data_IF_822615227235
#
_entry.id   IF_822615227235
#
_cell.length_a   1.000
_cell.length_b   1.000
_cell.length_c   1.000
_cell.angle_alpha   90.00
_cell.angle_beta   90.00
_cell.angle_gamma   90.00
#
_symmetry.space_group_name_H-M   'P 1'
#
loop_
_entity.id
_entity.type
_entity.pdbx_description
1 polymer ?
#
# COMPACT_ATOMS: atom_id res chain seq x y z
N UNK A 1 5.90 4.55 -2.22
CA UNK A 1 6.64 5.40 -1.23
C UNK A 1 6.84 5.09 -0.18
N UNK A 2 7.83 5.45 0.46
CA UNK A 2 8.31 6.03 1.76
C UNK A 2 9.19 6.92 2.84
N UNK A 3 8.03 7.25 3.40
CA UNK A 3 8.66 8.53 4.43
C UNK A 3 9.29 8.49 5.43
N UNK A 4 9.79 9.31 5.86
CA UNK A 4 10.92 9.49 6.93
C UNK A 4 10.55 10.68 8.22
N UNK A 5 9.72 10.21 8.94
CA UNK A 5 9.43 11.40 9.89
C UNK A 5 10.67 11.96 10.70
N UNK A 6 10.17 12.92 11.33
CA UNK A 6 11.14 13.74 12.54
C UNK A 6 11.06 12.88 13.76
N UNK A 7 10.09 12.28 14.24
CA UNK A 7 10.29 11.18 15.21
C UNK A 7 9.05 10.54 15.36
N UNK A 8 8.92 9.50 16.27
CA UNK A 8 7.95 8.17 16.30
C UNK A 8 6.84 9.21 16.70
N UNK A 9 6.36 10.05 17.16
CA UNK A 9 5.03 10.52 17.50
C UNK A 9 4.69 10.95 16.07
N UNK A 10 5.63 12.07 15.00
CA UNK A 10 5.10 12.24 13.60
C UNK A 10 4.68 11.51 12.91
N UNK A 11 5.35 10.32 13.33
CA UNK A 11 5.15 8.63 11.99
C UNK A 11 3.90 8.20 12.44
N UNK A 12 3.58 8.50 13.39
CA UNK A 12 2.70 7.65 14.06
C UNK A 12 1.04 8.57 13.54
N UNK A 13 0.94 9.73 13.28
CA UNK A 13 0.23 10.53 13.06
C UNK A 13 -0.05 10.69 11.47
N UNK A 14 1.04 10.42 11.06
CA UNK A 14 1.29 10.22 9.51
C UNK A 14 0.58 8.83 8.70
N UNK A 15 1.24 7.90 9.53
CA UNK A 15 0.84 6.69 8.96
C UNK A 15 -1.23 6.74 9.04
N UNK A 16 -1.71 7.11 10.11
CA UNK A 16 -2.96 7.24 10.41
C UNK A 16 -3.43 8.65 9.40
N UNK A 17 -2.96 9.83 9.18
CA UNK A 17 -3.79 10.46 8.39
C UNK A 17 -3.43 9.59 6.53
N UNK A 18 -2.60 8.82 6.42
CA UNK A 18 -2.33 8.70 5.32
C UNK A 18 -3.64 7.50 5.04
N UNK A 19 -3.82 6.36 6.05
CA UNK A 19 -4.78 5.60 5.78
C UNK A 19 -5.86 5.78 5.19
N UNK A 20 -7.19 6.78 5.68
CA UNK A 20 -8.27 6.90 5.00
C UNK A 20 -8.22 6.89 3.43
N UNK A 21 -7.08 7.90 2.86
CA UNK A 21 -6.84 8.13 1.38
C UNK A 21 -6.66 6.81 0.81
N UNK A 22 -5.55 5.60 1.50
CA UNK A 22 -5.31 4.81 0.38
C UNK A 22 -6.65 4.25 -0.66
N UNK A 23 -7.67 3.72 0.19
CA UNK A 23 -8.67 3.22 -1.43
C UNK A 23 -8.98 4.22 -2.68
N UNK A 24 -8.68 5.46 -2.22
CA UNK A 24 -9.18 6.73 -3.01
C UNK A 24 -7.90 6.74 -3.69
N UNK A 25 -6.41 6.52 -3.67
CA UNK A 25 -5.38 6.44 -4.52
C UNK A 25 -5.07 5.11 -5.19
N UNK A 26 -5.58 3.92 -4.37
CA UNK A 26 -6.15 2.15 -4.78
C UNK A 26 -6.74 2.70 -6.33
N UNK A 27 -7.71 3.29 -6.33
CA UNK A 27 -8.96 3.32 -7.18
C UNK A 27 -8.22 4.46 -8.85
N UNK A 28 -7.97 5.29 -8.20
CA UNK A 28 -7.25 6.64 -8.96
C UNK A 28 -6.02 5.95 -9.96
N UNK A 29 -5.09 4.98 -9.50
CA UNK A 29 -4.07 4.47 -10.27
C UNK A 29 -4.18 3.38 -10.47
N UNK A 30 -6.09 2.69 -10.53
CA UNK A 30 -6.07 1.29 -11.52
C UNK A 30 -5.83 1.38 -12.50
N UNK A 31 -4.97 0.44 -12.56
CA UNK A 31 -4.04 -0.42 -13.75
C UNK A 31 -4.28 -1.91 -13.83
N UNK A 32 -5.00 -2.76 -13.59
CA UNK A 32 -5.44 -4.16 -13.50
C UNK A 32 -6.32 -4.75 -13.37
N UNK A 33 -6.93 -5.21 -14.89
CA UNK A 33 -8.19 -5.05 -15.14
C UNK A 33 -8.51 -6.82 -16.13
N UNK A 34 -7.42 -7.22 -16.03
CA UNK A 34 -7.11 -8.52 -17.03
C UNK A 34 -6.21 -9.53 -15.84
N UNK A 35 -6.95 -10.84 -15.74
CA UNK A 35 -6.33 -11.96 -14.41
C UNK A 35 -6.07 -13.04 -15.78
N UNK A 36 -4.98 -13.98 -16.16
CA UNK A 36 -5.00 -15.07 -16.39
C UNK A 36 -5.98 -15.33 -17.94
N UNK A 37 -5.35 -13.80 -18.52
CA UNK A 37 -6.27 -13.65 -19.79
C UNK A 37 -8.03 -13.30 -20.05
N UNK A 38 -8.55 -13.27 -19.03
CA UNK A 38 -9.89 -12.74 -19.01
C UNK A 38 -9.76 -11.64 -18.41
N UNK A 39 -10.83 -10.96 -18.85
CA UNK A 39 -11.19 -9.34 -18.29
C UNK A 39 -12.05 -9.45 -17.05
N UNK A 40 -11.46 -9.00 -15.76
CA UNK A 40 -12.32 -9.07 -14.71
C UNK A 40 -13.55 -7.87 -14.11
N UNK A 41 -14.34 -8.32 -13.68
CA UNK A 41 -14.75 -6.99 -13.07
C UNK A 41 -14.32 -6.12 -11.73
N UNK A 42 -13.29 -6.10 -11.60
CA UNK A 42 -12.14 -5.46 -10.98
C UNK A 42 -11.10 -4.77 -12.09
N UNK A 43 -10.75 -3.70 -11.11
CA UNK A 43 -9.77 -2.67 -11.96
C UNK A 43 -8.51 -2.59 -11.28
N UNK A 44 -7.88 -3.03 -10.48
CA UNK A 44 -7.13 -3.54 -9.15
C UNK A 44 -6.71 -4.24 -8.73
N UNK A 45 -5.25 -4.59 -8.63
CA UNK A 45 -4.84 -5.70 -8.39
C UNK A 45 -5.28 -6.57 -6.71
N UNK A 46 -5.53 -5.52 -5.44
CA UNK A 46 -5.62 -5.72 -4.31
C UNK A 46 -5.64 -7.01 -3.96
N UNK A 47 -7.41 -7.50 -4.31
CA UNK A 47 -7.84 -8.96 -3.44
C UNK A 47 -7.17 -9.73 -3.68
N UNK A 48 -6.64 -9.92 -5.57
CA UNK A 48 -5.88 -11.03 -6.18
C UNK A 48 -4.57 -11.03 -5.64
N UNK A 49 -3.55 -10.13 -5.04
CA UNK A 49 -2.69 -9.92 -4.19
C UNK A 49 -3.28 -10.23 -2.81
N UNK A 50 -4.10 -10.26 -2.05
CA UNK A 50 -4.21 -10.29 -0.27
C UNK A 50 -4.74 -11.86 -0.64
N UNK A 51 -5.50 -12.65 -1.99
CA UNK A 51 -5.88 -13.79 -1.69
C UNK A 51 -4.32 -14.79 -2.04
N UNK A 52 -3.72 -14.47 -2.73
CA UNK A 52 -2.12 -15.21 -3.40
C UNK A 52 -1.44 -15.61 -2.17
N UNK A 53 -1.76 -14.40 -0.91
CA UNK A 53 -0.47 -14.98 -0.03
C UNK A 53 -1.53 -15.11 0.97
N UNK A 54 -2.85 -15.65 1.30
CA UNK A 54 -3.62 -15.55 2.49
C UNK A 54 -3.24 -17.14 2.81
N UNK A 55 -2.63 -17.25 3.87
CA UNK A 55 -1.97 -18.52 4.76
C UNK A 55 -3.29 -18.77 6.32
N UNK A 56 -3.97 -18.29 5.99
CA UNK A 56 -5.17 -18.67 6.90
C UNK A 56 -5.75 -19.80 6.80
N UNK A 57 -5.88 -21.12 7.65
CA UNK A 57 -6.26 -22.09 7.90
C UNK A 57 -8.15 -22.01 7.97
N UNK A 58 -8.39 -23.41 7.87
CA UNK A 58 -9.92 -23.38 7.60
C UNK A 58 -10.73 -22.87 9.18
N UNK A 59 -9.84 -23.07 10.45
CA UNK A 59 -10.15 -22.82 11.41
C UNK A 59 -10.29 -21.19 11.68
N UNK A 60 -8.95 -20.80 11.46
CA UNK A 60 -9.16 -18.89 11.56
C UNK A 60 -9.60 -18.56 10.89
N UNK A 61 -10.48 -18.93 9.54
CA UNK A 61 -11.12 -18.31 8.48
C UNK A 61 -13.03 -18.76 9.55
N UNK A 62 -12.70 -19.25 10.06
CA UNK A 62 -14.42 -19.66 11.06
C UNK A 62 -15.12 -20.59 10.46
N UNK A 63 -14.38 -21.08 9.11
CA UNK A 63 -14.97 -22.37 8.41
C UNK A 63 -15.37 -23.40 9.16
N UNK A 64 -13.87 -23.79 10.08
CA UNK A 64 -14.92 -24.96 11.26
C UNK A 64 -14.28 -24.30 12.21
N UNK A 65 -14.88 -24.92 13.66
CA UNK A 65 -14.51 -24.21 15.34
C UNK A 65 -13.15 -24.63 15.24
N UNK A 66 -12.22 -23.20 16.46
CA UNK A 66 -11.29 -23.51 16.70
C UNK A 66 -10.97 -24.53 17.82
N UNK A 67 -9.66 -25.37 17.27
CA UNK A 67 -9.19 -26.69 18.20
C UNK A 67 -7.90 -26.52 18.20
N UNK A 68 -7.20 -25.95 16.94
CA UNK A 68 -5.85 -25.97 17.00
C UNK A 68 -5.02 -24.94 17.09
N UNK A 69 -5.82 -23.93 16.16
CA UNK A 69 -4.98 -22.52 16.35
C UNK A 69 -5.94 -21.34 17.31
N UNK A 70 -4.92 -20.64 17.60
CA UNK A 70 -5.19 -19.25 18.95
C UNK A 70 -6.58 -18.68 18.46
N UNK A 71 -6.58 -18.08 17.17
CA UNK A 71 -7.07 -16.87 16.84
C UNK A 71 -8.24 -17.31 15.60
N UNK A 72 -9.42 -16.44 15.55
CA UNK A 72 -9.96 -16.50 14.74
C UNK A 72 -9.93 -15.30 13.62
N UNK A 73 -9.13 -14.99 12.27
CA UNK A 73 -8.10 -13.65 11.57
C UNK A 73 -9.44 -13.69 10.72
N UNK A 74 -9.27 -12.11 10.86
CA UNK A 74 -10.85 -11.95 9.95
C UNK A 74 -10.08 -11.29 8.20
N UNK A 75 -9.08 -11.22 8.37
CA UNK A 75 -8.22 -11.13 6.67
C UNK A 75 -6.96 -11.55 6.58
N UNK A 76 -6.64 -11.55 4.97
CA UNK A 76 -5.48 -11.79 4.94
C UNK A 76 -4.17 -11.65 5.58
N UNK A 77 -3.28 -11.93 5.69
CA UNK A 77 -1.82 -10.99 5.94
C UNK A 77 -1.60 -10.11 5.51
N UNK A 78 -1.81 -10.29 3.71
CA UNK A 78 -1.77 -8.84 3.32
C UNK A 78 -3.37 -7.98 2.68
N UNK A 79 -3.48 -7.06 3.40
CA UNK A 79 -4.84 -6.61 4.06
C UNK A 79 -4.45 -5.11 4.29
N UNK A 80 -6.05 -4.38 4.11
CA UNK A 80 -5.60 -2.87 4.99
C UNK A 80 -5.20 -2.89 6.19
N UNK A 81 -4.53 -1.64 6.70
CA UNK A 81 -4.57 -1.19 7.96
C UNK A 81 -5.17 -1.73 9.26
N UNK A 82 -5.56 -2.72 10.59
CA UNK A 82 -6.19 -2.65 11.31
C UNK A 82 -6.99 -2.12 12.09
N UNK A 83 -5.72 -1.21 12.34
CA UNK A 83 -5.81 -0.20 13.62
C UNK A 83 -5.44 1.34 13.49
N UNK A 84 -5.86 2.76 13.75
CA UNK A 84 -4.99 3.65 13.92
C UNK A 84 -4.07 3.33 15.33
N UNK A 85 -3.03 4.15 15.31
CA UNK A 85 -1.68 3.57 16.32
C UNK A 85 -1.32 5.55 17.17
N UNK A 86 -1.85 6.27 16.34
CA UNK A 86 -1.62 7.83 17.29
C UNK A 86 -2.77 8.03 17.92
N UNK A 87 -2.36 8.63 19.48
CA UNK A 87 -3.53 8.50 20.02
C UNK A 87 -5.04 9.26 20.04
N UNK A 88 -4.29 10.32 19.54
CA UNK A 88 -5.55 11.70 18.69
C UNK A 88 -6.45 10.64 17.65
N UNK A 89 -6.06 9.53 17.11
CA UNK A 89 -7.22 8.87 16.70
C UNK A 89 -8.00 7.40 16.86
N UNK A 90 -7.50 7.53 18.31
CA UNK A 90 -8.44 5.79 19.48
C UNK A 90 -10.03 5.98 18.92
N UNK A 91 -10.55 7.64 19.09
CA UNK A 91 -11.75 7.30 18.35
C UNK A 91 -12.16 7.37 17.44
N UNK A 92 -11.55 6.65 16.16
CA UNK A 92 -12.02 6.32 14.87
C UNK A 92 -11.12 4.60 14.99
N UNK A 93 -11.02 3.86 16.34
CA UNK A 93 -10.63 2.21 16.17
C UNK A 93 -11.48 2.09 16.30
N UNK A 94 -12.75 1.69 16.02
CA UNK A 94 -14.47 0.95 16.28
C UNK A 94 -14.76 -0.41 15.24
N UNK A 95 -13.28 -0.73 14.91
CA UNK A 95 -13.68 -2.20 14.48
C UNK A 95 -12.64 -3.14 15.70
N UNK A 96 -13.69 -4.12 15.93
CA UNK A 96 -12.66 -4.82 17.09
C UNK A 96 -11.35 -5.61 16.27
N UNK A 97 -10.25 -5.82 16.68
CA UNK A 97 -8.73 -5.80 16.75
C UNK A 97 -8.54 -6.81 17.60
N UNK A 98 -7.86 -8.05 16.72
CA UNK A 98 -7.70 -9.60 17.51
C UNK A 98 -6.09 -9.32 17.73
N UNK A 99 -5.29 -9.30 18.94
CA UNK A 99 -4.18 -9.77 19.31
C UNK A 99 -3.54 -10.48 20.56
N UNK A 100 -2.80 -10.84 20.57
CA UNK A 100 -1.85 -11.83 21.48
C UNK A 100 -2.04 -10.94 23.06
N UNK A 101 -2.57 -11.57 23.94
CA UNK A 101 -2.64 -10.25 25.26
C UNK A 101 -1.46 -10.73 25.97
N UNK A 102 -0.41 -11.93 25.60
CA UNK A 102 0.40 -11.98 26.74
C UNK A 102 2.21 -10.84 26.09
N UNK A 103 1.36 -11.22 24.58
CA UNK A 103 2.68 -10.18 23.73
C UNK A 103 2.41 -8.76 23.90
N UNK A 104 0.53 -8.42 24.05
CA UNK A 104 0.51 -6.94 24.32
C UNK A 104 1.11 -6.70 25.77
N UNK A 105 1.02 -7.23 26.51
CA UNK A 105 1.59 -7.08 28.34
C UNK A 105 2.69 -6.76 28.40
N UNK A 106 4.03 -7.91 27.46
CA UNK A 106 5.31 -7.79 27.43
C UNK A 106 5.45 -6.35 27.07
N UNK A 107 4.54 -5.80 25.56
CA UNK A 107 4.85 -4.55 25.24
C UNK A 107 4.84 -3.37 25.86
N UNK A 108 3.26 -3.53 26.97
CA UNK A 108 3.33 -2.61 28.08
C UNK A 108 4.34 -2.58 29.05
N UNK A 109 4.67 -3.74 29.61
CA UNK A 109 5.69 -3.95 30.59
C UNK A 109 7.18 -3.33 30.29
N UNK A 110 7.42 -3.19 28.75
CA UNK A 110 8.38 -3.13 28.18
C UNK A 110 8.66 -1.39 28.24
N UNK A 111 7.32 -0.84 28.39
CA UNK A 111 7.32 0.50 28.00
C UNK A 111 6.52 1.08 27.02
N UNK A 112 6.44 0.43 26.09
CA UNK A 112 5.58 1.10 24.88
C UNK A 112 4.07 0.96 25.50
N UNK A 113 3.57 2.05 24.14
CA UNK A 113 2.31 2.87 25.03
C UNK A 113 0.85 2.20 24.41
N UNK A 114 -0.39 2.07 24.87
CA UNK A 114 -1.17 0.99 24.53
C UNK A 114 -1.37 0.80 23.14
N UNK A 115 -1.53 2.35 22.05
CA UNK A 115 -1.81 2.02 21.05
C UNK A 115 -1.18 1.44 19.98
N UNK A 116 0.48 1.57 19.88
CA UNK A 116 1.49 1.00 19.43
C UNK A 116 1.42 -0.65 20.04
N UNK A 117 1.26 -1.04 21.17
CA UNK A 117 1.71 -1.91 21.40
C UNK A 117 0.28 -2.72 20.88
N UNK A 118 -1.10 -2.66 20.86
CA UNK A 118 -2.00 -3.53 20.15
C UNK A 118 -1.84 -3.28 18.86
N UNK A 119 -1.06 -2.45 18.48
CA UNK A 119 -0.91 -3.00 16.77
C UNK A 119 0.34 -4.14 16.64
N UNK A 120 1.29 -3.94 17.73
CA UNK A 120 2.19 -5.02 17.10
C UNK A 120 1.78 -6.19 18.15
N UNK A 121 0.83 -6.33 18.59
CA UNK A 121 0.61 -7.45 18.91
C UNK A 121 -0.61 -8.31 18.52
N UNK A 122 -1.14 -7.03 17.29
CA UNK A 122 -2.08 -7.75 16.55
C UNK A 122 -1.00 -8.71 15.20
N UNK A 123 0.03 -7.81 14.85
CA UNK A 123 0.85 -8.33 13.57
C UNK A 123 1.48 -9.78 13.84
N UNK A 124 1.63 -9.92 15.50
CA UNK A 124 2.14 -11.26 15.95
C UNK A 124 1.17 -12.25 16.32
N UNK A 125 0.30 -11.99 16.02
CA UNK A 125 -1.23 -13.23 15.41
C UNK A 125 -0.98 -13.91 14.35
N UNK A 126 0.03 -13.84 13.83
CA UNK A 126 0.52 -14.50 12.26
C UNK A 126 1.80 -15.28 12.77
N UNK A 127 1.78 -16.59 11.98
CA UNK A 127 3.25 -17.41 12.21
C UNK A 127 4.31 -16.82 10.98
N UNK A 128 5.93 -17.09 11.86
CA UNK A 128 6.41 -17.05 10.48
C UNK A 128 6.51 -17.64 9.48
N UNK A 129 6.56 -16.97 8.14
CA UNK A 129 6.49 -17.91 6.59
C UNK A 129 7.59 -18.26 6.71
N UNK A 130 8.75 -17.65 6.36
CA UNK A 130 9.69 -18.29 6.15
C UNK A 130 11.33 -17.57 7.62
N UNK A 131 11.91 -18.50 7.47
CA UNK A 131 13.23 -18.59 8.68
C UNK A 131 14.46 -18.90 8.35
N UNK A 132 15.17 -18.61 8.19
CA UNK A 132 16.56 -19.32 7.84
C UNK A 132 17.05 -19.36 9.02
N UNK A 133 17.94 -20.73 8.70
CA UNK A 133 18.04 -22.12 9.59
C UNK A 133 19.19 -21.32 10.89
N UNK A 134 20.20 -20.61 9.66
CA UNK A 134 21.53 -19.86 10.43
C UNK A 134 21.19 -18.85 11.58
N UNK A 135 19.89 -18.12 10.98
CA UNK A 135 18.52 -16.79 11.91
C UNK A 135 18.21 -17.48 12.97
N UNK A 136 18.10 -18.75 13.43
CA UNK A 136 17.17 -19.02 14.47
C UNK A 136 17.89 -18.31 15.95
N UNK A 137 19.14 -18.94 16.02
CA UNK A 137 19.86 -18.29 17.10
C UNK A 137 20.34 -16.78 17.02
N UNK A 138 19.79 -16.07 17.81
CA UNK A 138 20.27 -14.48 17.44
C UNK A 138 20.41 -13.84 18.94
N UNK A 139 21.65 -12.73 18.81
CA UNK A 139 21.92 -12.19 20.05
C UNK A 139 20.54 -10.65 19.65
N UNK A 140 19.44 -10.74 20.69
CA UNK A 140 18.25 -9.82 20.34
C UNK A 140 19.18 -8.00 20.85
N UNK A 141 20.25 -7.81 21.25
CA UNK A 141 20.22 -6.69 21.80
C UNK A 141 21.56 -5.90 20.17
N UNK A 142 21.20 -7.05 19.68
CA UNK A 142 22.23 -6.80 18.17
C UNK A 142 21.52 -7.12 17.06
N UNK A 143 20.40 -7.75 17.11
CA UNK A 143 19.47 -8.35 15.76
C UNK A 143 18.00 -7.82 16.00
N UNK A 144 17.72 -7.92 14.82
CA UNK A 144 16.16 -7.05 14.50
C UNK A 144 15.66 -8.16 13.88
N UNK A 145 16.42 -9.26 13.01
CA UNK A 145 15.77 -10.28 12.33
C UNK A 145 14.48 -10.27 12.14
N UNK A 146 14.44 -11.58 13.78
CA UNK A 146 12.73 -12.29 14.32
C UNK A 146 11.66 -11.72 14.36
N UNK A 147 12.17 -9.58 14.23
CA UNK A 147 11.14 -8.89 14.49
C UNK A 147 10.61 -8.91 13.40
N UNK A 148 11.10 -8.38 12.33
CA UNK A 148 11.21 -8.05 10.77
C UNK A 148 10.92 -9.13 9.91
N UNK A 149 11.01 -10.01 10.42
CA UNK A 149 10.49 -11.68 9.63
C UNK A 149 9.35 -11.70 9.93
N UNK A 150 8.20 -11.38 11.06
CA UNK A 150 6.72 -11.18 10.93
C UNK A 150 6.67 -9.24 10.93
N UNK A 151 7.00 -8.64 10.56
CA UNK A 151 6.87 -7.58 10.02
C UNK A 151 6.88 -7.43 8.70
N UNK A 152 8.00 -7.66 8.09
CA UNK A 152 7.74 -7.35 6.60
C UNK A 152 6.82 -8.70 6.39
N UNK A 153 6.18 -9.56 6.62
CA UNK A 153 5.03 -10.48 6.34
C UNK A 153 4.10 -10.20 6.53
N UNK A 154 4.20 -9.15 7.11
CA UNK A 154 2.44 -8.73 7.52
C UNK A 154 2.53 -7.08 6.33
N UNK A 155 1.67 -7.29 5.29
CA UNK A 155 1.65 -6.69 3.92
C UNK A 155 0.53 -5.34 3.86
N UNK A 156 0.84 -4.42 4.70
CA UNK A 156 -0.47 -3.45 5.03
C UNK A 156 -0.60 -3.00 3.29
N UNK A 157 -1.88 -1.86 3.46
CA UNK A 157 -1.44 -0.63 2.60
C UNK A 157 -0.70 0.47 3.34
N UNK A 158 -0.72 0.22 4.44
CA UNK A 158 0.36 1.53 4.80
C UNK A 158 1.13 0.73 6.06
N UNK A 159 2.46 0.60 6.36
CA UNK A 159 3.48 0.20 7.29
C UNK A 159 3.61 1.01 7.80
N UNK A 160 4.12 1.07 8.72
CA UNK A 160 4.92 1.67 10.03
C UNK A 160 6.11 0.72 10.36
N UNK A 161 7.42 1.52 10.21
CA UNK A 161 8.44 1.06 9.77
C UNK A 161 9.92 1.78 10.92
N UNK A 162 10.00 0.48 12.01
CA UNK A 162 10.96 1.10 12.79
C UNK A 162 12.20 1.52 12.45
N UNK A 163 12.99 2.21 13.18
CA UNK A 163 14.59 2.36 12.46
C UNK A 163 15.14 1.20 12.37
N UNK A 164 16.24 1.05 11.32
CA UNK A 164 16.85 -0.37 12.15
C UNK A 164 18.15 -0.25 12.63
N UNK A 165 18.30 -1.09 13.38
CA UNK A 165 19.44 -0.91 14.42
C UNK A 165 20.71 -0.97 13.08
N UNK A 166 21.05 -1.19 12.08
CA UNK A 166 22.22 -1.23 11.68
C UNK A 166 22.76 0.48 10.83
N UNK A 167 21.80 1.00 10.64
CA UNK A 167 21.60 2.54 10.31
C UNK A 167 21.26 3.74 11.14
N UNK A 168 21.92 4.45 11.63
CA UNK A 168 21.29 5.64 12.76
C UNK A 168 21.35 6.44 11.90
N UNK A 169 21.03 6.74 10.88
CA UNK A 169 20.47 7.89 9.86
C UNK A 169 19.18 7.41 9.72
N UNK A 170 18.78 6.45 9.59
CA UNK A 170 17.46 6.15 9.37
C UNK A 170 16.60 6.16 10.31
N UNK A 171 15.52 6.80 10.28
CA UNK A 171 14.43 7.21 11.25
C UNK A 171 12.73 6.64 11.64
N UNK A 172 12.07 6.50 11.96
CA UNK A 172 10.73 5.81 11.73
C UNK A 172 10.29 6.69 10.52
N UNK A 173 9.83 5.16 9.96
CA UNK A 173 8.91 5.71 8.53
C UNK A 173 7.40 4.75 8.22
N UNK A 174 6.99 5.52 6.99
CA UNK A 174 5.79 5.37 6.91
C UNK A 174 5.58 4.95 5.40
N UNK A 175 5.45 4.08 4.82
CA UNK A 175 5.50 3.26 3.49
C UNK A 175 3.86 3.28 3.16
N UNK A 176 3.67 4.43 1.96
CA UNK A 176 2.19 4.42 1.17
C UNK A 176 2.45 3.03 0.34
N UNK A 177 1.64 1.96 0.05
CA UNK A 177 1.71 1.28 -0.75
C UNK A 177 0.42 0.72 -1.49
N UNK A 178 -0.62 1.09 -1.60
CA UNK A 178 -1.56 1.02 -2.30
C UNK A 178 -1.66 1.00 -3.69
N UNK A 179 -0.64 2.36 -4.23
CA UNK A 179 -0.62 2.42 -5.77
C UNK A 179 -0.45 1.29 -6.83
N UNK A 180 -0.88 1.17 -8.06
CA UNK A 180 -0.63 0.58 -8.83
C UNK A 180 0.26 1.73 -9.86
N UNK A 181 1.24 0.60 -10.57
CA UNK A 181 2.88 1.28 -11.27
C UNK A 181 1.67 1.10 -12.79
N UNK A 182 2.19 2.72 -12.68
CA UNK A 182 1.71 3.07 -14.58
C UNK A 182 2.48 3.13 -15.43
N UNK A 183 2.42 3.29 -17.02
CA UNK A 183 3.20 2.81 -17.98
C UNK A 183 3.97 3.39 -18.00
N UNK A 184 4.47 4.99 -17.54
CA UNK A 184 5.34 6.01 -17.76
C UNK A 184 6.02 6.20 -16.38
N UNK A 185 7.44 6.82 -16.81
CA UNK A 185 7.63 7.78 -15.64
C UNK A 185 7.29 9.27 -14.86
N UNK A 186 6.60 9.94 -15.75
CA UNK A 186 5.82 10.90 -15.64
C UNK A 186 4.51 10.19 -14.51
N UNK A 187 4.01 9.40 -15.17
CA UNK A 187 2.43 9.08 -14.36
C UNK A 187 2.85 8.89 -13.17
N UNK A 188 4.14 7.53 -12.90
CA UNK A 188 4.25 7.28 -11.56
C UNK A 188 4.78 8.33 -10.63
N UNK A 189 5.77 8.99 -11.44
CA UNK A 189 6.28 10.39 -10.54
C UNK A 189 4.92 11.40 -9.87
N UNK A 190 4.04 11.56 -10.64
CA UNK A 190 3.10 12.08 -11.04
C UNK A 190 2.18 11.92 -9.07
N UNK A 191 1.65 10.24 -9.05
CA UNK A 191 1.77 10.01 -7.65
C UNK A 191 2.26 9.87 -6.67
N UNK A 192 4.04 9.94 -6.84
CA UNK A 192 5.02 10.72 -5.61
C UNK A 192 4.71 11.96 -5.31
N UNK A 193 4.51 12.71 -6.05
CA UNK A 193 4.72 14.18 -5.81
C UNK A 193 3.32 14.82 -5.46
N UNK A 194 1.89 13.93 -5.00
CA UNK A 194 0.87 14.57 -4.66
C UNK A 194 0.14 14.39 -3.33
N UNK A 195 0.66 15.10 -2.02
CA UNK A 195 0.41 15.18 -0.75
C UNK A 195 -0.58 15.48 -0.40
N UNK A 196 -1.23 15.00 0.68
CA UNK A 196 -2.56 15.27 0.79
C UNK A 196 -2.88 15.71 2.49
N UNK A 197 -3.52 16.74 2.80
CA UNK A 197 -5.20 16.95 2.63
C UNK A 197 -5.27 18.67 2.94
N UNK A 198 -6.43 18.70 2.50
CA UNK A 198 -7.78 19.14 1.81
C UNK A 198 -8.09 20.76 2.70
N UNK A 199 -8.08 22.31 2.39
CA UNK A 199 -9.04 22.25 1.22
C UNK A 199 -8.42 22.99 0.37
N UNK A 200 -8.10 21.91 -0.71
CA UNK A 200 -7.05 21.29 -1.62
C UNK A 200 -6.14 21.42 -1.03
N UNK A 201 -5.23 20.57 -0.79
CA UNK A 201 -3.96 20.17 -0.37
C UNK A 201 -2.57 20.68 -1.86
N UNK A 202 -3.41 20.29 -3.26
CA UNK A 202 -2.97 21.26 -4.14
C UNK A 202 -2.60 22.62 -4.24
N UNK A 203 -3.82 23.33 -3.72
CA UNK A 203 -3.63 24.46 -3.42
C UNK A 203 -3.00 25.01 -2.49
N UNK A 204 -2.49 24.07 -1.44
CA UNK A 204 -1.58 24.38 -0.13
C UNK A 204 -0.31 24.21 -0.49
N UNK A 205 0.05 23.27 -1.62
CA UNK A 205 1.18 22.69 -2.34
C UNK A 205 1.45 23.80 -2.96
N UNK A 206 0.25 24.02 -3.86
CA UNK A 206 0.92 25.82 -4.71
C UNK A 206 1.22 26.55 -3.88
N UNK A 207 0.35 26.69 -2.75
CA UNK A 207 0.79 27.98 -2.15
C UNK A 207 2.10 27.77 -1.29
N UNK A 208 3.01 26.68 -1.12
CA UNK A 208 3.51 26.48 -0.27
C UNK A 208 4.91 26.41 -1.48
N UNK A 209 4.50 25.95 -2.93
CA UNK A 209 5.66 26.27 -3.59
C UNK A 209 6.02 27.81 -4.41
N UNK A 210 4.52 28.22 -3.96
CA UNK A 210 5.07 29.89 -4.49
C UNK A 210 5.49 30.26 -3.19
N UNK A 211 5.41 30.37 -1.93
CA UNK A 211 6.15 30.61 -0.74
C UNK A 211 8.06 29.85 -0.76
N UNK A 212 7.53 28.93 -0.83
CA UNK A 212 9.21 28.30 -1.19
C UNK A 212 9.91 28.49 -2.54
N UNK A 213 10.80 29.24 -2.06
CA UNK A 213 11.85 29.68 -2.99
C UNK A 213 12.80 28.68 -4.25
N UNK A 214 11.61 27.89 -4.81
CA UNK A 214 12.16 26.71 -5.65
C UNK A 214 11.82 27.64 -7.02
N UNK A 215 13.04 27.29 -8.02
CA UNK A 215 12.83 27.97 -9.23
C UNK A 215 11.83 27.59 -9.76
N UNK A 216 11.37 28.36 -11.13
CA UNK A 216 10.26 28.13 -12.26
C UNK A 216 10.00 26.78 -12.63
N UNK A 217 11.13 26.17 -12.98
CA UNK A 217 10.91 25.04 -13.85
C UNK A 217 10.43 23.76 -12.53
N UNK A 218 10.49 23.50 -11.47
CA UNK A 218 10.95 23.03 -10.29
C UNK A 218 9.15 23.43 -9.66
N UNK A 219 8.62 24.49 -10.00
CA UNK A 219 7.46 25.04 -9.74
C UNK A 219 6.13 24.37 -10.88
N UNK A 220 6.75 24.26 -12.20
CA UNK A 220 5.99 23.78 -13.57
C UNK A 220 5.78 22.43 -13.53
N UNK A 221 7.00 21.55 -13.12
CA UNK A 221 7.04 20.47 -13.18
C UNK A 221 5.96 19.83 -12.19
N UNK A 222 6.05 20.25 -10.52
CA UNK A 222 4.82 19.94 -10.05
C UNK A 222 3.49 20.40 -10.31
N UNK A 223 3.15 21.76 -10.91
CA UNK A 223 1.96 21.96 -11.29
C UNK A 223 1.59 20.73 -12.67
N UNK A 224 2.40 20.41 -13.25
CA UNK A 224 2.39 19.71 -14.36
C UNK A 224 1.36 17.80 -13.73
N UNK A 225 2.50 17.81 -12.47
CA UNK A 225 2.02 16.31 -11.88
C UNK A 225 0.72 16.56 -11.32
N UNK A 226 0.50 17.91 -10.46
CA UNK A 226 -0.85 18.22 -9.61
C UNK A 226 -2.00 17.98 -10.73
N UNK A 227 -1.76 18.71 -11.95
CA UNK A 227 -2.57 18.51 -13.01
C UNK A 227 -3.30 17.29 -13.57
N UNK A 228 -2.01 16.97 -13.75
CA UNK A 228 -2.51 15.35 -14.09
C UNK A 228 -3.47 14.52 -13.52
N UNK A 229 -3.14 14.26 -12.15
CA UNK A 229 -4.00 13.21 -10.67
C UNK A 229 -5.38 14.25 -11.19
N UNK A 230 -5.02 15.37 -11.03
CA UNK A 230 -6.37 16.60 -10.76
C UNK A 230 -7.45 15.92 -11.79
N UNK A 231 -6.98 16.11 -13.12
CA UNK A 231 -8.13 15.38 -14.31
C UNK A 231 -8.33 14.48 -14.44
N UNK A 232 -7.86 13.01 -13.69
CA UNK A 232 -8.11 11.73 -13.65
C UNK A 232 -8.72 11.39 -12.71
N UNK A 233 -8.78 12.01 -11.68
CA UNK A 233 -9.77 12.60 -10.53
C UNK A 233 -11.47 13.10 -10.83
N UNK A 234 -11.34 14.02 -11.93
CA UNK A 234 -11.68 14.13 -12.62
C UNK A 234 -12.88 13.87 -13.85
N UNK A 235 -11.96 12.29 -14.42
CA UNK A 235 -12.08 11.56 -15.32
C UNK A 235 -12.40 12.10 -16.77
N UNK A 236 -11.79 13.24 -16.66
CA UNK A 236 -11.02 14.06 -18.19
C UNK A 236 -9.66 12.98 -18.51
N UNK A 237 -9.27 12.44 -17.83
CA UNK A 237 -8.39 11.37 -18.29
C UNK A 237 -8.59 9.95 -17.78
N UNK A 238 -8.98 8.91 -18.27
CA UNK A 238 -8.95 7.58 -18.00
C UNK A 238 -8.02 7.27 -17.43
N UNK A 239 -7.98 6.34 -16.17
CA UNK A 239 -7.04 5.25 -15.79
C UNK A 239 -6.48 4.18 -16.35
N UNK A 240 -5.30 3.64 -16.26
CA UNK A 240 -4.85 2.45 -16.84
C UNK A 240 -5.66 1.66 -17.69
N UNK A 241 -6.47 1.06 -16.60
CA UNK A 241 -7.53 -0.04 -16.22
C UNK A 241 -8.34 0.42 -17.34
N UNK A 242 -8.93 1.45 -17.42
CA UNK A 242 -10.06 2.10 -18.25
C UNK A 242 -9.48 2.14 -20.14
N UNK A 243 -8.26 2.44 -19.74
CA UNK A 243 -7.49 2.15 -21.30
C UNK A 243 -7.51 0.77 -21.67
N UNK A 244 -6.56 0.20 -20.92
CA UNK A 244 -7.01 -1.48 -21.03
C UNK A 244 -8.27 -2.08 -21.42
N UNK A 245 -9.41 -1.82 -20.92
CA UNK A 245 -10.46 -2.13 -21.45
C UNK A 245 -11.02 -1.59 -22.50
N UNK A 246 -10.89 -0.19 -22.99
CA UNK A 246 -11.25 0.01 -24.12
C UNK A 246 -10.34 -0.11 -24.94
N UNK A 247 -9.53 -0.51 -25.03
CA UNK A 247 -8.31 -1.24 -26.24
C UNK A 247 -8.80 -2.65 -26.78
N UNK A 248 -9.32 -3.80 -25.55
CA UNK A 248 -9.67 -5.48 -25.76
C UNK A 248 -10.78 -4.79 -26.29
N UNK A 249 -11.59 -4.18 -26.10
CA UNK A 249 -13.42 -3.91 -26.21
C UNK A 249 -13.31 -3.18 -27.68
N UNK A 250 -12.28 -2.81 -28.70
CA UNK A 250 -12.37 -2.24 -30.05
C UNK A 250 -11.09 -2.97 -30.25
N UNK A 251 -10.61 -4.24 -29.91
CA UNK A 251 -9.87 -4.59 -30.78
C UNK A 251 -10.69 -5.89 -32.01
N UNK A 252 -10.13 -6.26 -32.81
CA UNK A 252 -10.76 -6.78 -33.98
C UNK A 252 -11.30 -8.14 -33.62
N UNK A 253 -10.02 -8.98 -33.15
CA UNK A 253 -9.90 -10.37 -32.91
C UNK A 253 -10.87 -10.75 -31.15
N UNK A 254 -11.60 -9.52 -30.81
CA UNK A 254 -12.10 -9.51 -29.56
C UNK A 254 -13.12 -10.02 -29.75
N UNK A 255 -14.13 -11.08 -29.21
CA UNK A 255 -15.57 -11.99 -29.34
C UNK A 255 -16.39 -11.61 -28.85
N UNK A 256 -16.52 -10.67 -27.59
CA UNK A 256 -16.82 -10.10 -26.23
C UNK A 256 -17.62 -11.34 -25.56
N UNK A 257 -16.62 -11.97 -24.90
CA UNK A 257 -16.64 -13.28 -24.32
C UNK A 257 -15.72 -13.01 -23.00
N UNK A 258 -15.08 -12.13 -22.57
CA UNK A 258 -14.23 -11.54 -22.06
C UNK A 258 -12.87 -12.32 -21.94
N UNK A 259 -12.30 -13.34 -23.16
CA UNK A 259 -11.61 -13.58 -23.28
C UNK A 259 -10.14 -12.70 -24.19
N UNK A 260 -9.28 -12.94 -23.75
CA UNK A 260 -8.32 -11.61 -24.10
C UNK A 260 -7.07 -12.57 -24.86
N UNK A 261 -7.73 -13.12 -25.84
CA UNK A 261 -6.56 -13.88 -26.45
C UNK A 261 -4.69 -13.24 -27.01
N UNK A 262 -3.92 -14.41 -27.67
CA UNK A 262 -2.55 -13.87 -27.59
C UNK A 262 -2.35 -12.95 -28.40
N UNK A 263 -3.54 -12.31 -29.50
CA UNK A 263 -3.15 -11.22 -31.00
C UNK A 263 -3.31 -10.61 -29.68
N UNK A 264 -4.76 -10.46 -29.30
CA UNK A 264 -4.98 -8.89 -28.52
C UNK A 264 -3.97 -8.78 -27.14
N UNK A 265 -3.83 -9.43 -27.02
CA UNK A 265 -2.02 -9.70 -25.77
C UNK A 265 -1.30 -9.30 -26.66
N UNK A 266 -0.75 -9.62 -27.47
CA UNK A 266 0.59 -8.68 -28.48
C UNK A 266 0.66 -7.37 -28.46
N UNK A 267 -0.75 -7.14 -29.52
CA UNK A 267 -0.97 -5.85 -29.60
C UNK A 267 -0.76 -4.45 -29.06
N UNK A 268 -1.50 -5.20 -27.10
CA UNK A 268 -1.72 -4.04 -26.17
C UNK A 268 -0.24 -4.25 -26.08
N UNK A 269 0.60 -5.00 -26.38
CA UNK A 269 1.99 -4.68 -25.66
C UNK A 269 2.29 -4.22 -26.71
N UNK A 270 2.71 -4.20 -28.16
CA UNK A 270 2.89 -3.41 -28.62
C UNK A 270 2.64 -1.81 -28.38
N UNK A 271 1.90 -1.23 -28.16
CA UNK A 271 0.98 -0.48 -28.06
C UNK A 271 1.43 0.42 -26.66
N UNK A 272 1.60 -0.16 -25.76
CA UNK A 272 2.08 -0.21 -24.76
C UNK A 272 4.03 0.80 -24.56
N UNK A 273 4.44 -0.27 -25.34
CA UNK A 273 5.83 0.11 -26.00
C UNK A 273 6.29 1.16 -26.73
N UNK A 274 5.41 1.39 -27.27
CA UNK A 274 4.98 2.57 -28.13
C UNK A 274 4.42 3.60 -27.48
N UNK A 275 3.90 3.76 -26.56
CA UNK A 275 3.59 5.11 -25.61
C UNK A 275 4.78 4.92 -25.23
N UNK A 276 5.49 4.31 -23.93
CA UNK A 276 6.70 4.29 -23.21
C UNK A 276 7.76 5.25 -24.21
N UNK A 277 7.88 4.32 -24.94
CA UNK A 277 9.47 4.86 -25.93
C UNK A 277 8.90 6.50 -26.42
N UNK A 278 7.40 7.03 -26.98
CA UNK A 278 7.72 7.87 -27.23
C UNK A 278 7.08 9.07 -26.65
N UNK A 279 6.88 8.79 -24.73
CA UNK A 279 6.70 9.68 -23.94
C UNK A 279 8.01 10.20 -23.22
N UNK A 280 9.51 8.96 -23.04
CA UNK A 280 10.40 9.07 -22.57
C UNK A 280 11.70 9.53 -23.34
N UNK A 281 11.31 9.88 -24.70
CA UNK A 281 12.40 9.81 -25.63
C UNK A 281 11.90 11.04 -26.83
#
# INVERSE_FOLDING_TARGET
MTFQAANVDEARWLYDQLTPITPIFLALSAATPIFRGYLSDVDSRWDVISASVDDRTREERRLVPLKNNKFVIKKSRYDTTDCYIHPSSNPYNDIELEYDLNILQQLLDGGIDEYLARHIAHIFIRDPLHVIRESIEQEDEKSTDHFETILTSNWNNIRFKPPPQNNPQIGWRVEFRPTEVQLTDFENTAYCCDGQKFPGLVSLILQFLDEADFDTDTKSAITRYLSFVRKRASGEICTLAHWIRAFVAKHPSYEKDSYVNDEITYDMLKKVIFIYLVTEH
#
